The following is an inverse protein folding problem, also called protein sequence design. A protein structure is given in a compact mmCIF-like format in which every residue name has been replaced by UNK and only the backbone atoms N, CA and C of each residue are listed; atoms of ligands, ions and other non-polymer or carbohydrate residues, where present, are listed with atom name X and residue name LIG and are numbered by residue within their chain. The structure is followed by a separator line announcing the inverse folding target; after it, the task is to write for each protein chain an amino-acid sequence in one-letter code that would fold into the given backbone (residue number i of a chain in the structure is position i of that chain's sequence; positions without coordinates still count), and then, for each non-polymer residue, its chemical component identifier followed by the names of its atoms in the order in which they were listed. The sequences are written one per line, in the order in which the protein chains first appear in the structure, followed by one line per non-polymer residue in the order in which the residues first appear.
data_IF_953931412022
#
_entry.id   IF_953931412022
#
_cell.length_a   1.000
_cell.length_b   1.000
_cell.length_c   1.000
_cell.angle_alpha   90.00
_cell.angle_beta   90.00
_cell.angle_gamma   90.00
#
_symmetry.space_group_name_H-M   'P 1'
#
loop_
_entity.id
_entity.type
_entity.pdbx_description
1 polymer ?
#
# COMPACT_ATOMS: atom_id res chain seq x y z
N UNK A 1 -14.55 19.01 -1.16
CA UNK A 1 -13.19 18.69 -2.12
C UNK A 1 -13.12 17.25 -2.26
N UNK A 2 -13.07 17.19 -3.35
CA UNK A 2 -13.03 15.32 -3.92
C UNK A 2 -11.96 14.73 -2.94
N UNK A 3 -10.67 15.23 -3.54
CA UNK A 3 -9.18 15.33 -3.55
C UNK A 3 -8.32 16.57 -2.78
N UNK A 4 -8.39 16.07 -1.52
CA UNK A 4 -7.12 17.34 -1.04
C UNK A 4 -5.92 17.68 -1.69
N UNK A 5 -5.21 18.70 -1.44
CA UNK A 5 -4.10 18.58 -1.52
C UNK A 5 -2.88 17.31 -0.75
N UNK A 6 -2.03 17.42 -0.96
CA UNK A 6 -0.95 16.47 -0.16
C UNK A 6 -0.64 17.19 1.18
N UNK A 7 -0.84 16.12 2.05
CA UNK A 7 -0.62 16.24 3.38
C UNK A 7 1.13 16.43 3.21
N UNK A 8 1.81 17.50 3.91
CA UNK A 8 3.16 17.13 4.15
C UNK A 8 3.08 17.48 5.48
N UNK A 9 3.48 16.40 6.24
CA UNK A 9 4.43 17.06 7.60
C UNK A 9 5.85 16.88 7.60
N UNK A 10 6.76 17.43 8.60
CA UNK A 10 8.30 16.99 8.97
C UNK A 10 8.45 15.75 8.89
N UNK A 11 9.56 15.19 8.53
CA UNK A 11 10.07 13.90 8.18
C UNK A 11 9.51 13.08 6.88
N UNK A 12 8.36 13.45 6.02
CA UNK A 12 7.92 12.63 5.51
C UNK A 12 8.37 12.92 4.18
N UNK A 13 8.16 12.16 3.31
CA UNK A 13 8.95 11.82 1.65
C UNK A 13 8.89 13.09 1.20
N UNK A 14 7.97 14.01 0.84
CA UNK A 14 7.94 15.23 -0.12
C UNK A 14 8.01 16.23 1.27
N UNK A 15 8.82 16.35 1.94
CA UNK A 15 9.44 17.18 3.33
C UNK A 15 10.29 17.15 2.86
N UNK A 16 11.14 15.91 2.67
CA UNK A 16 12.66 15.61 2.62
C UNK A 16 13.16 15.90 1.24
N UNK A 17 12.14 15.75 0.28
CA UNK A 17 12.61 16.54 -1.35
C UNK A 17 11.56 16.78 -1.65
N UNK A 18 11.57 17.77 -1.73
CA UNK A 18 10.24 19.36 -1.63
C UNK A 18 10.23 19.35 -3.25
N UNK A 19 11.28 19.12 -4.35
CA UNK A 19 11.63 19.35 -5.60
C UNK A 19 11.60 18.42 -6.12
N UNK A 20 10.75 17.32 -5.66
CA UNK A 20 10.49 16.06 -6.55
C UNK A 20 9.86 16.22 -7.73
N UNK A 21 10.30 15.83 -8.91
CA UNK A 21 9.48 16.46 -9.97
C UNK A 21 8.18 15.97 -10.19
N UNK A 22 7.20 16.51 -10.67
CA UNK A 22 6.20 15.82 -10.56
C UNK A 22 5.84 15.67 -12.04
N UNK A 23 5.27 14.25 -11.99
CA UNK A 23 4.89 13.29 -13.75
C UNK A 23 3.87 13.83 -14.12
N UNK A 24 3.52 14.54 -15.18
CA UNK A 24 2.26 14.75 -15.65
C UNK A 24 1.60 14.11 -17.00
N UNK A 25 0.57 13.80 -17.28
CA UNK A 25 -0.23 12.85 -18.08
C UNK A 25 0.78 12.52 -19.47
N UNK A 26 1.27 13.66 -19.85
CA UNK A 26 2.57 13.46 -21.07
C UNK A 26 3.40 13.11 -21.15
N UNK A 27 4.34 13.19 -19.84
CA UNK A 27 5.40 12.84 -19.26
C UNK A 27 5.55 11.43 -19.43
N UNK A 28 4.22 11.14 -18.49
CA UNK A 28 3.92 9.88 -18.17
C UNK A 28 3.52 8.57 -19.81
N UNK A 29 2.96 9.54 -20.48
CA UNK A 29 2.62 8.99 -21.84
C UNK A 29 3.37 8.45 -22.40
N UNK A 30 4.71 9.41 -22.74
CA UNK A 30 6.24 9.46 -23.67
C UNK A 30 7.51 8.84 -22.90
N UNK A 31 7.08 7.94 -21.36
CA UNK A 31 8.00 7.48 -21.05
C UNK A 31 8.28 5.82 -21.59
N UNK A 32 9.61 5.76 -22.17
CA UNK A 32 10.27 5.24 -22.73
C UNK A 32 9.71 3.55 -22.14
N UNK A 33 10.20 3.22 -20.99
CA UNK A 33 10.53 2.56 -20.11
C UNK A 33 9.32 1.94 -19.76
N UNK A 34 7.82 2.57 -20.13
CA UNK A 34 6.78 1.46 -19.95
C UNK A 34 6.38 0.21 -20.24
N UNK A 35 5.76 -0.18 -19.30
CA UNK A 35 5.33 -1.52 -19.87
C UNK A 35 3.76 -1.41 -20.86
N UNK A 36 3.61 -1.63 -21.83
CA UNK A 36 2.31 -2.20 -22.40
C UNK A 36 1.06 -2.39 -21.85
N UNK A 37 0.19 -2.21 -21.30
CA UNK A 37 -1.15 -3.51 -20.82
C UNK A 37 -1.53 -4.05 -22.82
N UNK A 38 -1.44 -5.29 -22.60
CA UNK A 38 -2.41 -5.39 -23.91
C UNK A 38 -3.09 -6.70 -24.13
N UNK A 39 -4.06 -7.40 -24.62
CA UNK A 39 -5.00 -7.98 -24.94
C UNK A 39 -4.15 -9.36 -24.30
N UNK A 40 -2.82 -9.63 -24.51
CA UNK A 40 -1.90 -10.76 -24.68
C UNK A 40 -1.18 -10.33 -23.85
N UNK A 41 -0.96 -9.62 -22.41
CA UNK A 41 -0.20 -9.11 -21.43
C UNK A 41 -0.50 -8.34 -20.78
N UNK A 42 -1.58 -8.63 -19.58
CA UNK A 42 -2.94 -7.80 -18.88
C UNK A 42 -2.92 -8.69 -18.11
N UNK A 43 -2.46 -9.66 -17.03
CA UNK A 43 -1.98 -10.20 -16.29
C UNK A 43 -1.40 -9.83 -14.74
N UNK A 44 -1.49 -9.84 -13.90
CA UNK A 44 -0.87 -8.92 -12.52
C UNK A 44 -0.86 -10.42 -12.04
N UNK A 45 0.30 -11.26 -11.61
CA UNK A 45 0.65 -11.84 -10.74
C UNK A 45 0.99 -11.79 -9.61
N UNK A 46 0.70 -12.65 -8.45
CA UNK A 46 1.00 -11.93 -7.02
C UNK A 46 1.47 -13.86 -6.57
N UNK A 47 2.62 -13.83 -6.53
CA UNK A 47 3.56 -14.42 -5.55
C UNK A 47 3.14 -14.46 -3.95
N UNK A 48 2.92 -15.66 -4.02
CA UNK A 48 2.77 -15.51 -1.98
C UNK A 48 4.08 -15.65 -2.00
N UNK A 49 4.23 -15.40 -0.33
CA UNK A 49 5.58 -15.89 0.55
C UNK A 49 6.07 -17.15 0.47
N UNK A 50 7.00 -16.66 0.08
CA UNK A 50 8.12 -18.42 0.01
C UNK A 50 8.01 -19.47 1.34
N UNK A 51 7.83 -20.76 0.61
CA UNK A 51 7.48 -21.55 1.40
C UNK A 51 9.08 -21.88 2.41
N UNK A 52 9.02 -21.96 3.33
CA UNK A 52 9.99 -22.06 4.72
C UNK A 52 10.39 -23.45 4.63
N UNK A 53 11.83 -24.35 3.82
CA UNK A 53 11.87 -25.81 3.80
C UNK A 53 11.92 -25.77 5.65
N UNK A 54 12.34 -27.42 5.59
CA UNK A 54 12.94 -27.72 6.63
C UNK A 54 14.53 -27.47 7.51
N UNK A 55 15.25 -27.32 6.22
CA UNK A 55 16.68 -27.04 6.31
C UNK A 55 16.95 -25.73 6.83
N UNK A 56 15.83 -24.60 7.01
CA UNK A 56 15.82 -22.88 7.41
C UNK A 56 14.30 -22.93 8.36
N UNK A 57 14.19 -24.11 8.92
CA UNK A 57 12.95 -23.92 9.58
C UNK A 57 12.94 -22.59 10.69
N UNK A 58 14.24 -22.35 11.27
CA UNK A 58 14.50 -21.14 12.42
C UNK A 58 14.22 -20.02 11.55
N UNK A 59 13.71 -19.93 10.07
CA UNK A 59 13.84 -18.25 9.68
C UNK A 59 12.00 -18.34 10.04
N UNK A 60 11.03 -19.19 10.26
CA UNK A 60 9.67 -18.83 10.50
C UNK A 60 9.93 -17.53 12.15
N UNK A 61 10.75 -17.43 12.70
CA UNK A 61 10.70 -16.62 13.84
C UNK A 61 11.10 -15.06 12.83
N UNK A 62 11.46 -14.89 11.75
CA UNK A 62 11.62 -13.52 11.47
C UNK A 62 10.53 -12.92 10.86
N UNK A 63 9.38 -13.50 10.62
CA UNK A 63 8.39 -12.62 10.85
C UNK A 63 7.71 -12.19 11.55
N UNK A 64 8.11 -12.61 12.95
CA UNK A 64 7.82 -12.18 14.43
C UNK A 64 8.16 -11.43 14.87
N UNK A 65 7.25 -9.77 15.44
CA UNK A 65 8.08 -8.57 15.40
C UNK A 65 8.20 -8.93 16.99
N UNK A 66 9.40 -8.15 17.21
CA UNK A 66 10.32 -8.00 18.66
C UNK A 66 9.97 -6.51 19.04
N UNK A 67 9.01 -6.53 19.93
CA UNK A 67 8.68 -5.26 20.76
C UNK A 67 9.00 -5.12 22.17
N UNK A 68 10.05 -4.44 22.60
CA UNK A 68 9.94 -3.65 23.78
C UNK A 68 9.20 -3.42 24.96
N UNK A 69 7.98 -3.50 24.14
CA UNK A 69 6.56 -3.29 24.46
C UNK A 69 5.92 -3.98 24.87
N UNK A 70 6.44 -5.26 24.96
CA UNK A 70 5.78 -6.95 25.45
C UNK A 70 5.00 -6.86 27.02
N UNK A 71 3.97 -5.60 27.31
CA UNK A 71 3.50 -5.00 28.98
C UNK A 71 1.86 -6.32 28.20
N UNK A 72 2.23 -7.55 28.87
CA UNK A 72 1.39 -8.51 28.75
C UNK A 72 1.14 -9.89 28.10
N UNK A 73 1.42 -10.67 28.34
CA UNK A 73 1.33 -11.96 27.15
C UNK A 73 0.34 -12.40 27.20
N UNK A 74 -0.79 -11.62 26.72
CA UNK A 74 -2.02 -11.53 26.55
C UNK A 74 -2.52 -11.08 24.95
N UNK A 75 -1.69 -9.92 24.87
CA UNK A 75 -2.17 -9.65 22.91
C UNK A 75 -1.21 -10.39 22.51
N UNK A 76 -0.29 -11.34 22.52
CA UNK A 76 0.25 -12.40 21.49
C UNK A 76 -0.57 -13.47 20.73
N UNK A 77 -2.43 -12.82 21.28
CA UNK A 77 -2.99 -13.46 20.21
C UNK A 77 -3.11 -13.47 19.22
N UNK A 78 -2.71 -13.98 17.72
CA UNK A 78 -3.48 -14.45 16.98
C UNK A 78 -4.01 -13.49 16.02
N UNK A 79 -3.37 -12.34 15.82
CA UNK A 79 -3.94 -11.42 14.02
C UNK A 79 -3.45 -12.41 13.07
N UNK A 80 -4.26 -12.77 12.74
CA UNK A 80 -4.68 -13.55 11.58
C UNK A 80 -3.62 -13.04 10.47
N UNK A 81 -3.23 -13.78 8.83
CA UNK A 81 -2.56 -12.85 7.76
C UNK A 81 -3.37 -12.39 7.08
N UNK A 82 -3.64 -11.57 6.61
CA UNK A 82 -4.83 -11.27 5.24
C UNK A 82 -5.04 -12.03 4.57
N UNK A 83 -5.90 -12.78 4.29
CA UNK A 83 -6.64 -13.78 3.27
C UNK A 83 -5.86 -12.97 1.87
N UNK A 84 -4.93 -14.43 1.25
CA UNK A 84 -4.40 -13.76 -0.17
C UNK A 84 -5.61 -13.83 -1.10
N UNK A 85 -6.80 -14.13 -1.30
CA UNK A 85 -8.17 -13.62 -1.95
C UNK A 85 -8.27 -12.22 -2.06
N UNK A 86 -8.29 -11.85 -0.58
CA UNK A 86 -9.49 -10.63 -0.13
C UNK A 86 -8.04 -9.78 -1.10
N UNK A 87 -6.91 -10.06 -1.09
CA UNK A 87 -5.79 -9.29 -1.65
C UNK A 87 -6.25 -8.93 -2.96
N UNK A 88 -6.41 -10.57 -3.89
CA UNK A 88 -6.19 -10.21 -5.18
C UNK A 88 -7.84 -9.85 -5.70
N UNK A 89 -9.03 -9.38 -4.91
CA UNK A 89 -10.40 -8.98 -5.06
C UNK A 89 -9.63 -7.30 -4.85
N UNK A 90 -9.48 -7.18 -3.68
CA UNK A 90 -8.83 -5.53 -4.19
C UNK A 90 -8.15 -5.18 -5.03
N UNK A 91 -7.19 -5.79 -5.36
CA UNK A 91 -6.29 -5.58 -6.28
C UNK A 91 -6.95 -5.49 -7.39
N UNK A 92 -7.75 -6.51 -7.82
CA UNK A 92 -9.12 -6.63 -9.30
C UNK A 92 -9.67 -5.62 -9.15
N UNK A 93 -10.26 -5.14 -8.07
CA UNK A 93 -11.32 -3.88 -8.42
C UNK A 93 -9.99 -2.60 -8.61
N UNK A 94 -9.38 -2.47 -7.93
CA UNK A 94 -8.27 -1.09 -8.41
C UNK A 94 -7.59 -1.24 -9.89
N UNK A 95 -6.92 -2.43 -10.07
CA UNK A 95 -6.90 -2.42 -11.88
C UNK A 95 -8.07 -3.15 -12.24
N UNK A 96 -9.11 -2.62 -12.44
CA UNK A 96 -10.16 -3.14 -13.17
C UNK A 96 -9.95 -2.80 -14.38
N UNK A 97 -9.87 -4.36 -15.32
CA UNK A 97 -9.84 -4.49 -16.55
C UNK A 97 -8.99 -5.66 -16.95
N UNK A 98 -7.82 -5.47 -16.04
CA UNK A 98 -6.57 -6.50 -15.74
C UNK A 98 -6.85 -7.94 -15.16
N UNK A 99 -6.14 -8.79 -15.42
CA UNK A 99 -6.03 -10.11 -14.59
C UNK A 99 -5.26 -10.23 -13.70
N UNK A 100 -5.89 -10.15 -12.30
CA UNK A 100 -5.19 -9.93 -10.99
C UNK A 100 -5.41 -11.75 -10.73
N UNK A 101 -4.10 -12.88 -10.63
CA UNK A 101 -4.26 -13.82 -10.26
C UNK A 101 -2.73 -14.21 -9.17
N UNK A 102 -3.40 -15.67 -8.93
CA UNK A 102 -2.02 -15.94 -8.01
C UNK A 102 -0.99 -16.72 -8.75
N UNK A 103 0.11 -16.62 -8.68
CA UNK A 103 1.38 -17.36 -9.09
C UNK A 103 1.40 -18.91 -8.62
N UNK A 104 0.84 -19.92 -9.40
CA UNK A 104 0.70 -21.04 -8.23
C UNK A 104 1.74 -22.19 -8.23
N UNK A 105 3.25 -21.36 -9.27
CA UNK A 105 4.65 -22.69 -9.05
C UNK A 105 5.34 -21.67 -7.66
N UNK A 106 5.44 -22.63 -6.25
CA UNK A 106 6.30 -22.19 -5.35
C UNK A 106 7.66 -21.65 -5.46
N UNK A 107 7.89 -20.58 -4.75
CA UNK A 107 9.25 -20.33 -4.44
C UNK A 107 9.67 -21.53 -2.85
N UNK A 108 10.79 -21.10 -2.65
CA UNK A 108 10.81 -22.16 -1.19
C UNK A 108 12.33 -21.39 -0.67
N UNK A 109 12.54 -21.17 0.49
CA UNK A 109 13.83 -20.52 1.36
C UNK A 109 14.54 -22.29 1.42
N UNK A 110 15.61 -21.95 1.26
CA UNK A 110 16.42 -22.89 1.24
C UNK A 110 17.79 -22.91 1.77
N UNK A 111 18.30 -23.58 2.80
CA UNK A 111 19.85 -23.53 3.30
C UNK A 111 21.14 -22.91 1.70
N UNK A 112 21.51 -21.71 2.28
CA UNK A 112 22.90 -21.31 1.31
C UNK A 112 24.14 -21.53 2.07
N UNK A 113 24.45 -22.35 1.63
CA UNK A 113 26.03 -23.14 2.13
C UNK A 113 25.86 -23.62 3.42
N UNK A 114 26.22 -22.94 4.87
CA UNK A 114 25.73 -23.37 5.94
C UNK A 114 24.91 -23.09 6.74
N UNK A 115 24.79 -22.11 6.41
CA UNK A 115 23.72 -20.80 7.26
C UNK A 115 22.03 -21.46 7.57
N UNK A 116 21.21 -21.69 8.34
CA UNK A 116 20.29 -22.61 8.46
C UNK A 116 19.12 -21.26 8.81
N UNK A 117 19.63 -20.34 9.02
CA UNK A 117 18.51 -18.83 8.88
C UNK A 117 18.22 -18.83 10.77
N UNK A 118 19.47 -18.84 11.41
CA UNK A 118 19.80 -18.57 13.13
C UNK A 118 19.74 -16.63 12.82
N UNK A 119 18.95 -16.63 13.67
CA UNK A 119 19.02 -14.92 13.98
C UNK A 119 20.52 -14.62 14.28
N UNK A 120 20.95 -13.66 13.69
CA UNK A 120 22.12 -12.88 13.72
C UNK A 120 22.26 -12.22 14.88
N UNK A 121 23.20 -11.84 15.98
CA UNK A 121 23.35 -11.10 17.11
C UNK A 121 23.90 -9.82 17.12
N UNK A 122 24.77 -9.65 15.53
CA UNK A 122 25.41 -8.40 15.67
C UNK A 122 25.04 -7.94 14.41
N UNK A 123 24.44 -6.37 14.24
CA UNK A 123 24.29 -5.79 13.02
C UNK A 123 24.70 -5.70 11.96
N UNK A 124 26.50 -5.42 12.20
CA UNK A 124 27.17 -5.38 11.00
C UNK A 124 27.48 -6.83 10.43
N UNK A 125 26.85 -7.78 10.59
CA UNK A 125 27.30 -9.54 10.01
C UNK A 125 25.93 -9.73 8.83
N UNK A 126 26.51 -9.57 7.59
CA UNK A 126 25.85 -9.88 6.67
C UNK A 126 25.71 -11.76 6.55
N UNK A 127 24.79 -12.24 6.12
CA UNK A 127 24.87 -13.83 5.70
C UNK A 127 23.66 -14.07 4.74
N UNK A 128 24.14 -14.82 3.55
CA UNK A 128 22.97 -15.36 2.49
C UNK A 128 22.08 -16.56 3.22
N UNK A 129 20.71 -16.15 2.45
CA UNK A 129 19.72 -17.32 2.56
C UNK A 129 19.68 -17.91 1.27
N UNK A 130 18.98 -19.07 0.84
CA UNK A 130 18.35 -19.32 -0.39
C UNK A 130 17.48 -18.95 -0.71
N UNK A 131 17.05 -18.75 -1.92
CA UNK A 131 15.63 -18.69 -2.49
C UNK A 131 15.33 -19.50 -3.68
N UNK A 132 14.48 -20.45 -3.60
CA UNK A 132 14.71 -21.55 -4.72
C UNK A 132 13.74 -20.84 -5.37
N UNK A 133 13.71 -20.67 -7.31
CA UNK A 133 13.39 -20.55 -7.96
C UNK A 133 11.65 -21.78 -8.31
N UNK A 134 11.01 -21.62 -9.19
CA UNK A 134 10.22 -22.59 -9.74
C UNK A 134 10.83 -22.88 -11.19
N UNK A 135 12.02 -22.26 -11.72
CA UNK A 135 12.87 -22.37 -12.85
C UNK A 135 13.67 -23.61 -11.94
N UNK A 136 13.68 -23.60 -10.30
CA UNK A 136 14.88 -24.67 -9.99
C UNK A 136 16.39 -23.82 -9.90
N UNK A 137 16.43 -22.53 -9.60
CA UNK A 137 17.60 -21.50 -9.77
C UNK A 137 17.57 -21.46 -8.26
N UNK A 138 19.01 -21.54 -7.75
CA UNK A 138 18.48 -20.87 -6.26
C UNK A 138 19.85 -19.55 -6.43
N UNK A 139 19.13 -18.69 -5.74
CA UNK A 139 19.58 -17.04 -5.53
C UNK A 139 19.89 -17.19 -4.03
N UNK A 140 20.90 -16.64 -3.81
CA UNK A 140 21.74 -16.14 -2.90
C UNK A 140 21.03 -14.97 -2.18
N UNK A 141 20.10 -14.64 -1.38
CA UNK A 141 19.49 -13.65 -1.00
C UNK A 141 20.68 -13.26 0.47
N UNK A 142 20.81 -11.97 0.63
CA UNK A 142 21.17 -11.22 1.71
C UNK A 142 20.20 -11.00 2.57
N UNK A 143 20.69 -11.30 3.80
CA UNK A 143 20.05 -11.29 5.09
C UNK A 143 21.08 -11.04 6.52
N UNK A 144 20.35 -9.51 6.94
CA UNK A 144 20.90 -9.04 8.39
C UNK A 144 19.86 -8.99 9.52
N UNK A 145 20.54 -8.75 10.77
CA UNK A 145 19.67 -8.44 11.70
C UNK A 145 19.28 -7.08 11.42
N UNK A 146 17.97 -6.75 11.74
CA UNK A 146 16.68 -5.03 11.34
C UNK A 146 18.10 -4.14 12.38
N UNK A 147 18.44 -3.26 11.83
CA UNK A 147 18.90 -2.03 12.71
C UNK A 147 17.75 -1.57 13.70
N UNK A 148 17.05 -1.28 14.05
CA UNK A 148 15.45 -0.90 14.83
C UNK A 148 15.18 -1.82 15.83
N UNK A 149 15.79 -2.89 15.84
CA UNK A 149 15.36 -4.20 16.07
C UNK A 149 13.98 -4.65 16.18
N UNK A 150 13.22 -3.65 15.65
CA UNK A 150 11.58 -4.27 15.14
C UNK A 150 11.08 -5.61 14.56
N UNK A 151 12.27 -5.87 13.29
CA UNK A 151 12.29 -7.27 13.29
C UNK A 151 13.61 -7.90 13.38
N UNK A 152 13.19 -8.95 14.08
CA UNK A 152 14.79 -10.00 14.16
C UNK A 152 15.58 -9.77 12.93
N UNK A 153 14.71 -10.74 11.49
CA UNK A 153 16.08 -9.95 10.58
C UNK A 153 15.44 -9.71 9.27
N UNK A 154 16.13 -9.06 8.83
CA UNK A 154 15.78 -8.58 7.16
C UNK A 154 16.13 -9.30 6.16
N UNK A 155 15.61 -9.49 4.88
CA UNK A 155 16.31 -9.69 3.60
C UNK A 155 16.52 -9.19 2.46
N UNK A 156 17.37 -8.98 1.93
CA UNK A 156 17.97 -7.16 0.66
C UNK A 156 16.71 -7.44 0.16
N UNK A 157 16.03 -6.27 -0.69
CA UNK A 157 14.72 -6.30 -1.46
C UNK A 157 15.10 -6.51 -2.87
N UNK A 158 16.71 -6.51 -3.10
CA UNK A 158 16.84 -6.31 -4.89
C UNK A 158 17.59 -7.49 -5.01
N UNK A 159 18.01 -8.45 -4.43
CA UNK A 159 18.07 -9.93 -4.26
C UNK A 159 17.36 -10.77 -4.51
N UNK A 160 15.83 -10.45 -4.02
CA UNK A 160 14.22 -11.13 -4.38
C UNK A 160 14.23 -10.93 -5.58
N UNK A 161 14.09 -9.20 -5.89
CA UNK A 161 13.61 -8.65 -7.44
C UNK A 161 14.43 -9.23 -8.60
N UNK A 162 15.90 -9.44 -8.49
CA UNK A 162 16.68 -10.41 -9.01
C UNK A 162 16.33 -12.23 -9.72
N UNK A 163 15.74 -12.83 -8.41
CA UNK A 163 15.23 -13.80 -8.95
C UNK A 163 14.05 -14.07 -8.85
N UNK A 164 13.10 -13.18 -8.99
CA UNK A 164 11.85 -12.71 -9.28
C UNK A 164 11.78 -12.36 -10.98
N UNK A 165 12.77 -11.68 -11.53
CA UNK A 165 12.53 -11.01 -13.50
C UNK A 165 13.38 -12.26 -13.86
N UNK A 166 13.56 -13.40 -13.62
CA UNK A 166 14.39 -14.87 -13.98
C UNK A 166 12.58 -15.38 -14.27
N UNK A 167 11.86 -15.32 -13.63
CA UNK A 167 10.67 -16.08 -13.34
C UNK A 167 9.23 -15.14 -13.70
N UNK A 168 9.29 -14.52 -14.74
CA UNK A 168 8.04 -13.92 -15.25
C UNK A 168 7.05 -14.66 -16.55
N UNK A 169 6.01 -14.95 -16.14
CA UNK A 169 4.92 -15.08 -17.27
C UNK A 169 4.91 -14.80 -18.76
N UNK A 170 4.55 -15.30 -19.22
CA UNK A 170 4.74 -14.49 -20.37
C UNK A 170 3.58 -13.85 -21.41
N UNK A 171 2.01 -14.14 -20.52
CA UNK A 171 1.23 -13.23 -20.32
C UNK A 171 1.34 -11.77 -19.11
N UNK A 172 2.45 -12.39 -18.17
CA UNK A 172 2.28 -11.32 -17.05
C UNK A 172 2.87 -9.53 -17.87
N UNK A 173 1.71 -9.19 -17.47
CA UNK A 173 2.44 -7.33 -17.17
C UNK A 173 3.16 -7.15 -16.06
N UNK A 174 2.88 -8.09 -14.95
CA UNK A 174 4.08 -7.69 -13.95
C UNK A 174 3.70 -8.65 -13.05
N UNK A 175 4.57 -9.21 -12.05
CA UNK A 175 4.42 -9.79 -10.70
C UNK A 175 4.93 -9.34 -9.80
N UNK A 176 4.24 -9.59 -8.83
CA UNK A 176 4.91 -9.14 -7.78
C UNK A 176 5.13 -9.87 -6.43
N UNK A 177 6.09 -10.00 -5.51
CA UNK A 177 6.27 -10.56 -4.56
C UNK A 177 5.74 -10.72 -3.16
N UNK A 178 4.77 -11.26 -2.44
CA UNK A 178 4.95 -11.05 -1.09
C UNK A 178 5.62 -11.63 -0.10
N UNK A 179 5.89 -10.90 0.69
CA UNK A 179 6.76 -11.27 1.95
C UNK A 179 6.26 -11.15 3.39
N UNK A 180 7.02 -12.68 4.16
CA UNK A 180 5.92 -12.51 5.82
C UNK A 180 7.38 -11.74 6.34
N UNK A 181 8.58 -11.61 5.93
CA UNK A 181 9.44 -10.86 6.26
C UNK A 181 10.09 -9.74 6.11
N UNK A 182 10.75 -8.74 6.77
CA UNK A 182 11.08 -7.24 6.82
C UNK A 182 12.39 -7.41 5.84
N UNK A 183 12.20 -5.80 5.11
CA UNK A 183 13.32 -6.14 3.96
C UNK A 183 13.89 -4.57 4.15
N UNK A 184 15.04 -4.44 3.21
CA UNK A 184 15.77 -3.58 3.11
C UNK A 184 16.48 -3.42 1.53
N UNK A 185 16.60 -2.49 1.28
CA UNK A 185 17.30 -1.96 -0.24
C UNK A 185 19.38 -1.81 -0.15
N UNK A 186 18.80 -0.75 0.60
CA UNK A 186 20.69 -0.39 1.23
C UNK A 186 21.43 -0.07 2.26
N UNK A 187 22.29 0.11 2.64
CA UNK A 187 23.08 0.30 3.48
C UNK A 187 23.03 1.22 4.71
N UNK A 188 21.93 2.40 4.25
CA UNK A 188 21.76 3.40 4.71
C UNK A 188 20.27 3.55 5.25
N UNK A 189 19.35 2.05 5.12
CA UNK A 189 17.55 2.06 5.05
C UNK A 189 17.86 1.21 6.20
N UNK A 190 16.64 1.68 7.14
CA UNK A 190 16.19 1.12 8.11
C UNK A 190 15.17 0.01 7.69
N UNK A 191 14.76 -0.40 6.93
CA UNK A 191 13.70 -1.09 5.82
C UNK A 191 12.95 -0.48 4.87
N UNK A 192 12.55 -1.40 4.17
CA UNK A 192 12.01 -0.62 2.59
C UNK A 192 10.22 -1.69 2.92
N UNK A 193 9.12 -0.64 2.95
CA UNK A 193 8.13 -1.81 2.92
C UNK A 193 7.43 -2.30 1.62
N UNK A 194 7.87 -1.90 0.26
CA UNK A 194 8.04 -2.50 -1.11
C UNK A 194 9.08 -1.54 -2.15
N UNK A 195 9.00 -2.09 -2.86
CA UNK A 195 9.53 -1.54 -4.40
C UNK A 195 9.12 -2.38 -5.70
N UNK A 196 9.30 -1.86 -6.92
CA UNK A 196 8.63 -1.63 -7.76
C UNK A 196 10.51 -1.37 -9.03
N UNK A 197 10.46 -1.89 -9.70
CA UNK A 197 11.26 -1.74 -10.54
C UNK A 197 10.40 -1.61 -12.27
N UNK A 198 9.94 -0.54 -12.43
CA UNK A 198 8.44 -0.96 -13.57
C UNK A 198 8.78 -1.43 -14.21
N UNK A 199 9.48 -0.98 -15.55
CA UNK A 199 10.52 -1.10 -16.90
C UNK A 199 10.59 -2.84 -16.62
N UNK A 200 10.92 -3.56 -15.86
CA UNK A 200 11.13 -4.95 -15.21
C UNK A 200 10.09 -5.62 -15.16
N UNK A 201 8.90 -5.06 -14.64
CA UNK A 201 7.82 -5.77 -14.27
C UNK A 201 7.53 -6.66 -12.94
N UNK A 202 8.78 -6.04 -12.17
CA UNK A 202 8.75 -6.99 -10.68
C UNK A 202 8.68 -6.02 -9.67
N UNK A 203 8.00 -6.39 -8.88
CA UNK A 203 7.83 -5.38 -7.92
C UNK A 203 7.85 -6.77 -6.06
N UNK A 204 8.57 -6.11 -5.07
CA UNK A 204 8.31 -6.64 -3.94
C UNK A 204 7.55 -5.96 -2.72
N UNK A 205 6.71 -6.44 -1.82
CA UNK A 205 5.66 -5.88 -0.82
C UNK A 205 6.18 -6.75 0.83
N UNK A 206 6.66 -6.15 1.67
CA UNK A 206 6.59 -6.96 2.22
C UNK A 206 5.20 -7.04 3.36
N UNK A 207 4.84 -7.80 4.04
CA UNK A 207 3.70 -7.60 5.08
C UNK A 207 4.07 -7.49 6.62
N UNK A 208 5.61 -7.35 6.77
CA UNK A 208 5.89 -7.18 8.31
C UNK A 208 5.62 -5.89 8.97
N UNK A 209 5.88 -4.58 8.25
CA UNK A 209 5.62 -3.61 8.76
C UNK A 209 4.10 -3.15 9.22
N UNK A 210 3.45 -3.48 8.14
CA UNK A 210 1.85 -3.35 8.34
C UNK A 210 1.58 -4.76 9.17
N UNK A 211 2.25 -5.29 10.20
CA UNK A 211 1.28 -6.49 11.21
C UNK A 211 1.16 -5.12 12.11
N UNK A 212 -0.13 -5.48 12.56
CA UNK A 212 -0.48 -4.63 13.68
C UNK A 212 0.33 -4.50 15.10
N UNK A 213 1.21 -5.76 15.27
CA UNK A 213 1.92 -5.44 16.03
C UNK A 213 3.31 -4.56 15.89
N UNK A 214 3.43 -4.52 14.80
CA UNK A 214 4.85 -3.85 14.76
C UNK A 214 4.55 -2.39 13.73
N UNK A 215 3.31 -2.14 13.16
CA UNK A 215 2.92 -0.87 13.09
C UNK A 215 2.40 0.29 14.12
N UNK A 216 2.28 1.57 14.13
CA UNK A 216 1.73 2.23 14.93
C UNK A 216 0.95 2.40 15.27
N UNK A 217 0.25 2.51 16.84
CA UNK A 217 -1.22 2.47 17.39
C UNK A 217 -1.96 3.29 16.37
N UNK A 218 -3.25 3.41 16.07
CA UNK A 218 -3.68 3.90 14.83
C UNK A 218 -4.40 5.11 16.48
N UNK A 219 -4.11 6.27 15.96
CA UNK A 219 -3.85 7.32 17.23
C UNK A 219 -5.04 8.13 16.61
N UNK A 220 -6.32 7.57 16.02
CA UNK A 220 -7.35 8.56 15.04
C UNK A 220 -7.21 9.11 13.85
N UNK A 221 -6.05 9.68 13.86
CA UNK A 221 -5.61 10.18 12.37
C UNK A 221 -4.89 10.02 11.28
N UNK A 222 -4.64 8.81 10.92
CA UNK A 222 -5.19 7.87 10.02
C UNK A 222 -6.05 8.22 8.86
N UNK A 223 -5.61 8.30 7.73
CA UNK A 223 -6.88 8.50 6.81
C UNK A 223 -8.03 7.67 7.23
N UNK A 224 -9.44 8.66 6.78
CA UNK A 224 -9.40 9.70 6.04
C UNK A 224 -9.44 10.90 7.26
N UNK A 225 -9.04 10.70 8.55
CA UNK A 225 -8.74 11.98 9.17
C UNK A 225 -7.39 12.49 9.65
N UNK A 226 -6.58 12.10 8.70
CA UNK A 226 -5.14 12.80 8.31
C UNK A 226 -4.83 14.33 8.35
N UNK A 227 -6.25 14.63 7.70
CA UNK A 227 -6.22 16.39 7.63
C UNK A 227 -6.49 17.23 8.80
N UNK A 228 -6.70 16.30 10.01
CA UNK A 228 -6.89 17.49 11.44
C UNK A 228 -6.11 18.30 11.65
N UNK A 229 -6.40 19.61 11.35
CA UNK A 229 -5.77 20.87 12.11
C UNK A 229 -5.63 20.75 13.12
N UNK A 230 -5.70 20.20 14.34
CA UNK A 230 -5.33 20.45 15.51
C UNK A 230 -4.21 19.36 15.62
N UNK A 231 -4.29 18.27 15.11
CA UNK A 231 -2.80 17.13 14.93
C UNK A 231 -2.28 17.53 14.34
N UNK A 232 -2.47 18.25 12.93
CA UNK A 232 -1.15 18.42 12.19
C UNK A 232 -1.02 19.73 12.99
N UNK A 233 -1.26 21.01 13.64
CA UNK A 233 -0.53 21.75 14.41
C UNK A 233 0.53 21.31 15.34
N UNK A 234 -0.08 20.29 16.17
CA UNK A 234 0.69 19.90 17.41
C UNK A 234 1.89 18.83 16.56
N UNK A 235 2.11 17.68 16.13
CA UNK A 235 2.73 17.36 15.05
C UNK A 235 4.30 18.30 14.76
N UNK A 236 3.32 19.39 13.81
CA UNK A 236 4.78 20.74 13.77
C UNK A 236 5.06 21.18 14.84
N UNK A 237 4.65 21.46 16.07
CA UNK A 237 4.93 22.41 17.43
C UNK A 237 5.97 21.21 17.76
N UNK A 238 5.55 19.97 18.12
CA UNK A 238 6.57 19.11 18.39
C UNK A 238 7.76 19.09 18.03
N UNK A 239 8.05 18.86 16.49
CA UNK A 239 9.28 18.99 15.98
C UNK A 239 10.04 20.58 15.84
N UNK A 240 9.34 21.65 16.08
CA UNK A 240 9.64 23.18 16.74
C UNK A 240 10.05 23.19 17.50
N UNK A 241 9.71 22.61 18.88
CA UNK A 241 9.88 22.60 20.54
C UNK A 241 10.02 21.07 21.27
N UNK A 242 10.85 20.43 21.32
CA UNK A 242 10.96 19.22 21.49
C UNK A 242 11.26 19.09 23.05
N UNK A 243 11.26 20.29 23.86
CA UNK A 243 11.36 20.22 25.52
C UNK A 243 9.66 20.63 26.13
N UNK A 244 9.08 20.99 25.65
CA UNK A 244 7.54 21.93 26.07
C UNK A 244 6.57 20.70 25.98
N UNK A 245 6.29 19.93 27.18
CA UNK A 245 5.11 19.39 27.37
C UNK A 245 4.12 20.71 27.51
N UNK A 246 2.96 20.63 26.43
CA UNK A 246 1.91 21.48 27.02
C UNK A 246 0.65 21.24 27.44
N UNK A 247 0.08 22.36 28.18
CA UNK A 247 -1.53 21.78 28.83
C UNK A 247 -2.31 22.18 27.39
N UNK A 248 -2.97 21.12 27.62
CA UNK A 248 -4.53 21.64 26.71
C UNK A 248 -5.34 22.78 26.25
N UNK A 249 -4.42 23.37 25.15
CA UNK A 249 -4.66 24.69 24.57
C UNK A 249 -6.80 23.80 23.98
N UNK A 250 -7.73 25.11 23.99
CA UNK A 250 -9.09 24.47 23.68
C UNK A 250 -9.05 25.35 22.78
N UNK A 251 -9.29 24.54 21.39
CA UNK A 251 -9.93 25.13 19.96
C UNK A 251 -10.52 26.41 19.96
N UNK A 252 -10.22 27.03 18.81
CA UNK A 252 -10.82 28.37 18.23
C UNK A 252 -12.28 27.45 17.13
N UNK A 253 -12.92 28.30 18.46
CA UNK A 253 -14.64 27.80 17.41
C UNK A 253 -14.58 28.49 15.51
N UNK A 254 -13.61 27.55 15.11
CA UNK A 254 -14.21 27.77 13.29
C UNK A 254 -15.54 26.96 13.30
N UNK A 255 -16.60 28.27 12.89
CA UNK A 255 -18.02 27.65 12.29
C UNK A 255 -17.82 26.56 10.81
N UNK A 256 -17.99 25.41 11.25
CA UNK A 256 -17.88 24.66 10.07
C UNK A 256 -19.12 25.06 8.62
N UNK A 257 -17.95 25.18 7.65
CA UNK A 257 -19.14 25.39 6.33
C UNK A 257 -18.73 24.48 5.69
N UNK A 258 -20.59 24.13 5.44
CA UNK A 258 -20.42 23.06 4.78
C UNK A 258 -20.25 21.80 4.39
N UNK A 259 -20.53 20.80 5.02
CA UNK A 259 -19.91 19.34 5.61
C UNK A 259 -21.16 18.27 4.46
N UNK A 260 -20.48 18.42 3.00
CA UNK A 260 -21.33 17.62 2.45
C UNK A 260 -20.35 16.46 1.33
N UNK A 261 -19.01 17.10 1.53
CA UNK A 261 -18.22 16.75 0.71
C UNK A 261 -17.66 15.07 0.55
N UNK A 262 -17.11 14.33 -0.60
CA UNK A 262 -16.91 12.91 -0.29
C UNK A 262 -15.95 12.77 0.52
N UNK A 263 -14.86 13.61 0.97
CA UNK A 263 -14.04 13.32 2.36
C UNK A 263 -14.64 13.70 3.77
N UNK A 264 -15.84 14.83 3.51
CA UNK A 264 -16.71 14.46 4.82
C UNK A 264 -17.29 13.74 5.35
N UNK A 265 -18.05 13.14 4.83
CA UNK A 265 -18.88 11.56 4.67
C UNK A 265 -17.60 10.82 4.99
N UNK A 266 -16.53 10.57 4.50
CA UNK A 266 -15.40 9.58 4.68
C UNK A 266 -15.36 9.86 5.98
N UNK A 267 -14.97 11.21 6.81
CA UNK A 267 -14.29 11.18 7.80
C UNK A 267 -15.82 10.79 9.17
N UNK A 268 -16.66 10.90 8.77
CA UNK A 268 -18.11 10.53 9.34
C UNK A 268 -18.40 8.88 9.40
N UNK A 269 -17.96 8.37 8.18
CA UNK A 269 -18.16 7.11 8.41
C UNK A 269 -17.10 6.44 9.31
N UNK A 270 -15.87 7.21 9.47
CA UNK A 270 -14.52 6.40 9.81
C UNK A 270 -14.53 6.74 11.57
N UNK A 271 -15.49 7.55 11.84
CA UNK A 271 -15.55 7.69 13.11
C UNK A 271 -16.37 6.55 14.01
N UNK A 272 -15.50 6.19 14.83
CA UNK A 272 -15.78 5.07 16.10
C UNK A 272 -16.38 5.58 16.85
N UNK A 273 -17.19 4.54 17.30
CA UNK A 273 -18.26 5.04 18.43
C UNK A 273 -17.83 4.14 19.32
N UNK A 274 -18.14 4.85 20.87
CA UNK A 274 -16.85 4.04 22.16
C UNK A 274 -17.86 3.42 22.94
N UNK A 275 -18.97 3.20 22.01
CA UNK A 275 -19.59 2.05 23.11
C UNK A 275 -19.59 0.16 22.86
N UNK A 276 -18.57 0.60 21.65
CA UNK A 276 -18.48 -1.22 21.01
C UNK A 276 -17.15 -1.51 21.00
N UNK A 277 -17.90 -3.07 21.18
CA UNK A 277 -16.47 -4.03 21.18
C UNK A 277 -16.15 -3.91 19.88
N UNK A 278 -15.19 -4.17 19.61
CA UNK A 278 -13.73 -4.48 18.62
C UNK A 278 -13.99 -5.44 18.33
N UNK A 279 -14.15 -6.05 16.92
CA UNK A 279 -14.26 -7.30 15.90
C UNK A 279 -13.07 -7.98 16.14
N UNK A 280 -12.91 -9.68 16.13
CA UNK A 280 -11.83 -9.74 16.15
C UNK A 280 -11.09 -9.78 15.31
N UNK A 281 -11.83 -9.90 14.01
CA UNK A 281 -10.92 -9.79 12.70
C UNK A 281 -10.18 -8.12 12.30
N UNK A 282 -10.64 -7.25 13.36
CA UNK A 282 -10.50 -5.81 12.91
C UNK A 282 -8.61 -5.65 12.57
N UNK A 283 -7.65 -6.72 13.17
CA UNK A 283 -6.17 -6.16 13.13
C UNK A 283 -6.02 -6.64 12.32
N UNK A 284 -6.49 -7.73 11.61
CA UNK A 284 -6.37 -8.69 10.22
C UNK A 284 -6.75 -7.51 8.89
N UNK A 285 -8.32 -6.81 9.04
CA UNK A 285 -8.72 -6.22 8.19
C UNK A 285 -7.94 -4.69 8.12
N UNK A 286 -7.29 -4.21 8.85
CA UNK A 286 -6.26 -3.49 9.20
C UNK A 286 -5.12 -3.44 8.22
N UNK A 287 -4.45 -4.30 8.73
CA UNK A 287 -3.45 -4.54 8.29
C UNK A 287 -3.49 -4.82 6.71
N UNK A 288 -4.94 -5.99 6.27
CA UNK A 288 -5.07 -5.86 4.99
C UNK A 288 -5.03 -4.31 4.04
N UNK A 289 -5.88 -3.50 4.57
CA UNK A 289 -5.64 -1.84 4.01
C UNK A 289 -4.66 -1.19 4.24
N UNK A 290 -3.49 -1.59 5.19
CA UNK A 290 -2.55 -1.19 4.72
C UNK A 290 -1.49 -1.88 3.80
N UNK A 291 -1.42 -2.52 3.55
CA UNK A 291 -0.79 -3.85 2.63
C UNK A 291 -1.17 -3.63 1.17
N UNK A 292 -2.78 -3.47 0.84
CA UNK A 292 -3.32 -3.13 -0.27
C UNK A 292 -3.14 -1.78 -0.76
N UNK A 293 -3.17 -0.85 0.13
CA UNK A 293 -2.56 0.59 -0.83
C UNK A 293 -1.20 0.21 -0.76
N UNK A 294 -0.15 0.21 0.01
CA UNK A 294 1.38 -0.53 -0.56
C UNK A 294 1.37 -1.12 -2.07
N UNK A 295 0.56 -2.20 -2.17
CA UNK A 295 0.78 -3.26 -3.09
C UNK A 295 0.45 -2.42 -4.38
N UNK A 296 -0.90 -1.69 -4.69
CA UNK A 296 -1.66 -0.88 -5.53
C UNK A 296 -0.76 0.27 -5.66
N UNK A 297 0.17 0.63 -5.02
CA UNK A 297 1.70 1.89 -5.25
C UNK A 297 2.80 1.37 -6.15
N UNK A 298 2.87 -0.02 -5.76
CA UNK A 298 4.28 -0.73 -6.76
C UNK A 298 3.72 -1.10 -7.34
N UNK A 299 2.16 -1.59 -8.04
CA UNK A 299 1.64 -1.71 -9.00
C UNK A 299 1.58 -0.97 -10.05
N UNK A 300 1.20 0.54 -9.84
CA UNK A 300 1.13 1.61 -10.32
C UNK A 300 2.39 1.37 -11.09
N UNK A 301 3.72 1.79 -10.12
CA UNK A 301 5.08 2.05 -10.47
C UNK A 301 5.20 0.61 -11.87
N UNK A 302 4.94 -0.64 -11.75
CA UNK A 302 5.05 -1.00 -12.87
C UNK A 302 3.77 -0.74 -14.31
N UNK A 303 2.99 0.27 -13.84
CA UNK A 303 2.67 1.08 -15.55
C UNK A 303 3.18 2.26 -15.60
N UNK A 304 4.19 2.74 -15.02
CA UNK A 304 5.34 3.92 -15.56
C UNK A 304 4.60 4.94 -14.72
N UNK A 305 3.73 4.79 -13.27
CA UNK A 305 3.22 6.17 -12.86
C UNK A 305 4.55 6.40 -11.26
N UNK A 306 5.03 7.51 -12.06
CA UNK A 306 5.85 8.00 -10.63
C UNK A 306 4.93 8.61 -9.33
N UNK A 307 6.03 8.64 -8.57
CA UNK A 307 5.37 9.65 -7.01
C UNK A 307 4.23 10.75 -7.58
N UNK A 308 3.13 10.90 -6.73
CA UNK A 308 2.56 12.00 -7.18
C UNK A 308 2.64 12.95 -5.79
N UNK A 309 2.70 14.18 -6.55
CA UNK A 309 2.89 15.38 -5.68
C UNK A 309 2.04 16.24 -6.03
N UNK A 310 0.79 16.13 -6.75
CA UNK A 310 -0.38 16.96 -7.11
C UNK A 310 -1.37 16.76 -5.93
N UNK A 311 -1.86 16.14 -5.55
CA UNK A 311 -2.97 15.57 -4.64
C UNK A 311 -2.45 14.43 -3.44
N UNK A 312 -3.67 14.51 -2.44
CA UNK A 312 -3.40 13.40 -1.96
C UNK A 312 -3.70 11.60 -2.52
N UNK A 313 -2.92 11.16 -2.61
CA UNK A 313 -2.89 10.17 -3.73
C UNK A 313 -2.07 8.78 -3.15
N UNK A 314 -2.42 7.38 -3.27
CA UNK A 314 -1.63 6.23 -3.41
C UNK A 314 -0.72 5.99 -3.81
N UNK A 315 -0.26 7.36 -4.56
CA UNK A 315 1.14 7.49 -5.05
C UNK A 315 1.83 8.44 -4.68
N UNK A 316 1.60 8.89 -3.63
CA UNK A 316 2.90 9.84 -2.81
C UNK A 316 3.77 8.79 -2.44
N UNK A 317 5.08 9.68 -2.58
CA UNK A 317 5.95 9.16 -1.69
C UNK A 317 5.91 8.67 -0.51
N UNK A 318 6.77 7.34 0.20
CA UNK A 318 6.37 7.16 1.36
C UNK A 318 7.39 6.55 2.09
N UNK A 319 8.09 7.52 3.03
CA UNK A 319 9.08 7.49 3.61
C UNK A 319 9.14 6.59 5.23
N UNK A 320 7.99 6.25 5.46
CA UNK A 320 7.32 5.92 6.99
C UNK A 320 6.35 4.75 6.98
N UNK A 321 5.83 4.05 8.21
CA UNK A 321 4.55 3.81 8.73
C UNK A 321 3.48 4.85 8.71
N UNK A 322 4.12 5.71 9.30
CA UNK A 322 3.25 6.70 10.09
C UNK A 322 2.92 7.28 8.82
N UNK A 323 3.52 8.11 7.73
CA UNK A 323 3.03 8.71 6.38
C UNK A 323 1.96 7.34 6.12
N UNK A 324 2.67 6.32 5.57
CA UNK A 324 1.40 5.48 4.71
C UNK A 324 0.06 5.21 5.20
N UNK A 325 -0.08 5.31 7.13
CA UNK A 325 -1.35 5.48 7.32
C UNK A 325 -2.84 6.65 6.97
N UNK A 326 -1.54 7.52 6.41
CA UNK A 326 -1.91 8.97 5.98
C UNK A 326 -2.35 8.82 4.73
N UNK A 327 -1.99 8.12 3.52
CA UNK A 327 -2.57 7.92 2.85
C UNK A 327 -3.48 7.61 2.30
N UNK A 328 -4.24 8.09 1.45
CA UNK A 328 -5.09 7.60 1.14
C UNK A 328 -5.25 6.56 0.17
N UNK A 329 -6.53 5.41 0.06
CA UNK A 329 -6.69 4.28 -0.57
C UNK A 329 -7.39 4.50 -2.12
N UNK A 330 -6.64 5.88 -2.75
CA UNK A 330 -7.55 6.28 -4.14
C UNK A 330 -6.02 7.03 -4.47
N UNK A 331 -6.20 6.81 -6.03
CA UNK A 331 -5.59 7.76 -6.99
C UNK A 331 -5.89 8.58 -7.14
N UNK A 332 -5.28 9.86 -7.21
CA UNK A 332 -5.86 11.58 -7.77
C UNK A 332 -6.73 11.25 -8.97
N UNK A 333 -6.93 12.61 -9.49
CA UNK A 333 -7.27 12.72 -10.85
C UNK A 333 -6.16 12.35 -12.30
N UNK A 334 -5.26 13.35 -11.81
CA UNK A 334 -4.46 12.91 -12.66
C UNK A 334 -3.54 11.47 -12.85
N UNK A 335 -3.36 10.52 -11.45
CA UNK A 335 -2.96 9.80 -11.57
C UNK A 335 -4.24 7.99 -11.88
N UNK A 336 -5.10 8.75 -11.44
CA UNK A 336 -6.36 8.08 -12.16
C UNK A 336 -6.64 7.99 -13.69
N UNK A 337 -6.09 9.37 -14.23
CA UNK A 337 -6.16 9.17 -16.04
C UNK A 337 -5.28 8.75 -16.65
N UNK A 338 -4.02 8.65 -15.87
CA UNK A 338 -2.89 7.77 -16.44
C UNK A 338 -3.28 6.20 -16.08
N UNK A 339 -3.38 5.68 -15.20
CA UNK A 339 -3.91 4.36 -14.67
C UNK A 339 -5.40 3.78 -15.56
N UNK A 340 -5.82 4.46 -15.39
CA UNK A 340 -7.25 3.98 -16.66
C UNK A 340 -7.20 4.00 -18.09
N UNK A 341 -6.30 5.13 -18.36
CA UNK A 341 -5.58 5.18 -19.93
C UNK A 341 -4.50 3.74 -20.15
N UNK A 342 -3.76 3.52 -19.03
CA UNK A 342 -2.88 2.18 -19.63
C UNK A 342 -3.14 0.85 -19.62
N UNK A 343 -4.73 0.85 -19.03
CA UNK A 343 -5.39 -0.24 -18.89
C UNK A 343 -6.36 -0.41 -20.39
N UNK A 344 -7.03 0.51 -19.90
CA UNK A 344 -8.22 1.13 -21.41
C UNK A 344 -7.66 0.84 -22.58
N UNK A 345 -6.70 1.97 -23.29
CA UNK A 345 -6.60 1.62 -24.79
C UNK A 345 -5.58 0.14 -24.47
N UNK A 346 -5.59 -1.10 -24.11
CA UNK A 346 -5.11 -2.03 -24.09
C UNK A 346 -5.95 -2.97 -24.48
N UNK A 347 -7.03 -2.53 -23.71
CA UNK A 347 -7.92 -3.59 -23.24
C UNK A 347 -9.73 -3.68 -23.54
N UNK A 348 -10.33 -2.10 -24.09
CA UNK A 348 -11.10 -1.81 -23.68
C UNK A 348 -11.49 -1.48 -25.04
N UNK A 349 -12.50 -1.78 -26.05
CA UNK A 349 -12.73 -1.49 -27.48
C UNK A 349 -13.54 -0.05 -27.37
N UNK A 350 -13.09 0.35 -28.40
CA UNK A 350 -13.59 1.97 -28.50
C UNK A 350 -12.81 2.78 -27.07
N UNK A 351 -12.23 2.86 -26.82
CA UNK A 351 -11.34 3.64 -26.00
C UNK A 351 -11.45 5.15 -26.03
N UNK A 352 -11.34 5.27 -27.36
CA UNK A 352 -11.33 6.83 -27.48
C UNK A 352 -12.73 8.39 -27.06
N UNK A 353 -13.71 6.91 -26.92
CA UNK A 353 -14.84 7.50 -26.99
C UNK A 353 -15.10 7.89 -25.18
N UNK A 354 -15.55 9.10 -25.38
CA UNK A 354 -15.97 9.74 -23.82
C UNK A 354 -16.92 8.74 -22.79
N UNK A 355 -17.75 8.20 -23.56
CA UNK A 355 -18.89 7.85 -22.70
C UNK A 355 -17.85 6.19 -22.36
N UNK A 356 -17.35 6.09 -22.95
CA UNK A 356 -16.65 4.35 -22.70
C UNK A 356 -15.78 4.22 -21.63
N UNK A 357 -14.78 5.57 -21.78
CA UNK A 357 -13.80 5.91 -20.80
C UNK A 357 -14.27 6.03 -19.54
N UNK A 358 -15.40 7.01 -19.22
CA UNK A 358 -16.95 6.98 -17.88
C UNK A 358 -16.86 6.16 -17.38
N UNK A 359 -17.41 5.08 -17.90
CA UNK A 359 -18.31 3.76 -17.40
C UNK A 359 -17.40 3.06 -17.17
N UNK A 360 -16.04 2.92 -17.70
CA UNK A 360 -15.10 2.08 -17.05
C UNK A 360 -14.43 2.87 -15.94
N UNK A 361 -14.50 4.03 -15.73
CA UNK A 361 -13.84 4.72 -14.29
C UNK A 361 -15.13 4.07 -13.30
N UNK A 362 -16.97 4.24 -13.39
CA UNK A 362 -17.58 4.48 -12.71
C UNK A 362 -17.60 2.70 -12.54
N UNK A 363 -17.53 1.62 -13.12
CA UNK A 363 -16.96 0.64 -12.80
C UNK A 363 -16.09 -0.04 -12.15
N UNK A 364 -14.86 0.60 -12.29
CA UNK A 364 -13.97 0.28 -11.17
C UNK A 364 -14.59 0.90 -10.10
N UNK A 365 -14.91 2.08 -9.78
CA UNK A 365 -14.92 2.84 -8.50
C UNK A 365 -16.40 2.21 -8.10
N UNK A 366 -17.28 1.05 -8.52
CA UNK A 366 -18.05 0.20 -8.12
C UNK A 366 -17.52 -0.92 -7.44
N UNK A 367 -16.70 -1.12 -7.99
CA UNK A 367 -15.99 -2.58 -7.85
C UNK A 367 -15.28 -2.40 -6.35
N UNK A 368 -14.57 -1.30 -6.54
CA UNK A 368 -13.64 -0.76 -5.33
C UNK A 368 -14.51 -0.82 -4.51
N UNK A 369 -15.80 -0.26 -4.19
CA UNK A 369 -16.74 0.23 -3.53
C UNK A 369 -17.72 -1.17 -3.13
N UNK A 370 -17.58 -1.89 -3.92
CA UNK A 370 -17.85 -3.75 -3.31
C UNK A 370 -16.74 -4.28 -2.03
N UNK A 371 -16.07 -4.37 -2.80
CA UNK A 371 -14.59 -4.79 -2.23
C UNK A 371 -14.46 -3.88 -0.56
N UNK A 372 -14.56 -2.95 -0.50
CA UNK A 372 -14.53 -1.68 0.11
C UNK A 372 -15.52 -2.30 1.63
N UNK A 373 -16.93 -2.27 1.07
CA UNK A 373 -18.15 -2.39 2.09
C UNK A 373 -17.89 -3.88 2.61
N UNK A 374 -17.04 -5.07 2.23
CA UNK A 374 -16.60 -6.21 3.45
C UNK A 374 -16.56 -5.54 4.59
N UNK A 375 -15.71 -4.68 4.61
CA UNK A 375 -14.82 -4.66 5.81
C UNK A 375 -15.09 -2.90 5.99
N UNK A 376 -16.29 -2.10 5.74
CA UNK A 376 -17.06 -1.04 5.62
C UNK A 376 -17.70 -0.44 7.10
N UNK A 377 -17.19 -1.91 8.17
CA UNK A 377 -17.40 -1.12 9.47
C UNK A 377 -16.13 -0.33 10.14
N UNK A 378 -16.84 1.05 10.44
CA UNK A 378 -15.39 1.68 11.57
C UNK A 378 -14.96 0.66 12.49
N UNK A 379 -15.88 0.24 13.23
CA UNK A 379 -14.95 -0.62 14.37
C UNK A 379 -14.05 -2.12 14.04
N UNK A 380 -14.40 -2.21 12.52
CA UNK A 380 -13.19 -2.96 11.91
C UNK A 380 -12.30 -2.62 11.05
N UNK A 381 -12.51 -1.47 10.03
CA UNK A 381 -11.55 -0.49 9.61
C UNK A 381 -11.69 0.75 9.49
N UNK A 382 -11.15 1.69 9.84
CA UNK A 382 -11.52 2.92 9.62
C UNK A 382 -11.55 3.20 8.38
N UNK A 383 -10.27 2.95 7.65
CA UNK A 383 -10.29 3.32 6.13
C UNK A 383 -11.12 2.62 5.41
N UNK A 384 -11.23 1.24 5.30
CA UNK A 384 -12.46 0.65 4.22
C UNK A 384 -13.55 1.30 4.30
N UNK A 385 -14.11 1.42 5.95
CA UNK A 385 -15.58 2.31 6.04
C UNK A 385 -15.70 3.98 5.83
N UNK A 386 -14.35 4.63 5.66
CA UNK A 386 -14.20 5.87 4.85
C UNK A 386 -14.32 6.02 3.21
N UNK A 387 -13.78 4.57 3.26
CA UNK A 387 -13.79 4.88 1.31
C UNK A 387 -14.77 4.43 1.17
N UNK A 388 -15.42 3.15 1.51
CA UNK A 388 -16.98 3.33 0.56
C UNK A 388 -17.66 4.39 0.97
N UNK A 389 -18.18 4.87 2.09
CA UNK A 389 -18.32 6.28 2.18
C UNK A 389 -17.95 7.31 1.12
N UNK A 390 -16.61 7.50 0.76
CA UNK A 390 -16.39 8.14 0.03
C UNK A 390 -16.29 8.12 -1.62
N UNK A 391 -16.50 6.84 -1.72
CA UNK A 391 -16.67 5.78 -3.22
C UNK A 391 -18.43 6.20 -3.34
N UNK A 392 -18.76 6.05 -2.34
CA UNK A 392 -21.16 6.30 -2.52
C UNK A 392 -20.79 7.62 -2.73
N UNK A 393 -20.57 8.24 -3.08
CA UNK A 393 -20.71 9.47 -2.92
C UNK A 393 -20.07 10.38 -4.38
N UNK A 394 -18.72 9.51 -4.29
CA UNK A 394 -18.05 10.21 -5.77
C UNK A 394 -19.25 9.37 -7.03
N UNK A 395 -19.33 8.01 -6.85
CA UNK A 395 -20.47 7.29 -8.04
C UNK A 395 -21.69 7.60 -8.38
N UNK A 396 -22.22 8.57 -7.51
CA UNK A 396 -23.57 9.47 -7.25
C UNK A 396 -23.29 10.91 -8.02
N UNK A 397 -22.01 11.35 -7.66
CA UNK A 397 -21.88 12.83 -8.70
C UNK A 397 -21.11 13.00 -9.78
N UNK A 398 -20.96 11.33 -10.10
CA UNK A 398 -20.49 11.18 -11.40
C UNK A 398 -21.95 10.77 -12.36
N UNK A 399 -22.83 10.44 -11.90
CA UNK A 399 -24.12 10.16 -12.08
C UNK A 399 -24.66 11.63 -12.86
N UNK A 400 -24.58 12.53 -11.69
CA UNK A 400 -25.20 13.59 -12.13
C UNK A 400 -24.85 14.71 -13.19
N UNK A 401 -23.53 14.40 -14.11
CA UNK A 401 -23.15 15.07 -15.01
C UNK A 401 -23.91 14.73 -16.47
N UNK A 402 -24.96 13.72 -16.16
CA UNK A 402 -25.74 13.07 -17.62
C UNK A 402 -26.86 14.01 -17.76
N UNK A 403 -27.27 15.10 -17.46
CA UNK A 403 -28.69 16.14 -17.79
C UNK A 403 -28.46 17.80 -18.06
N UNK A 404 -27.83 17.72 -19.01
CA UNK A 404 -27.89 19.26 -20.04
C UNK A 404 -29.18 19.32 -20.97
N UNK A 405 -30.96 19.03 -20.37
CA UNK A 405 -31.23 19.74 -21.36
C UNK A 405 -31.02 21.29 -21.88
N UNK A 406 -30.42 20.97 -22.86
CA UNK A 406 -30.94 22.74 -23.78
C UNK A 406 -32.34 22.07 -24.62
N UNK A 407 -33.10 23.10 -23.54
CA UNK A 407 -34.45 23.82 -23.87
C UNK A 407 -34.00 24.70 -24.90
N UNK A 408 -34.53 24.55 -26.20
CA UNK A 408 -34.81 25.46 -27.16
C UNK A 408 -35.45 27.37 -27.00
#
# INVERSE_FOLDING_TARGET
MMFPGPLILPDDDLAEDPEYPPQDFREWRDEEERNPVTRERKTIYIVPSPSITQEVYKMQTWSVCTSENAATTRDMQATEPPKLQDILEYLSAFFHGMDVKLFTKPFQWKKWDKYTGTILKTPDTERRIGLMTPSKELFGIRCRASPDGVSPMQVNLDDILDALAENIPSDAHSVMMLLDMDMYEGDGDIFTAGRAYGGSRIAAVSLFRDHPLCAPRDDGHAWPASHCATYIDQLCHEVSNPSTKQTKRQPPQSQRRDGGGPLHVAIEAAAIHAERTIPLEAPTAQWLGRVVVTMAHELCHCLGLDHCTYFACAMQGCGSVDEAQRQPPYVCPVCLEKLCTAIGEGVVDGWEDEGTRDGFVRERYEALRRVSGRWGNANVSRMFAGYKAWLDVVIERSSEKVVIVIDD
#
